data_IF_769660973827
#
_entry.id   IF_769660973827
#
_cell.length_a   1.000
_cell.length_b   1.000
_cell.length_c   1.000
_cell.angle_alpha   90.00
_cell.angle_beta   90.00
_cell.angle_gamma   90.00
#
_symmetry.space_group_name_H-M   'P 1'
#
loop_
_entity.id
_entity.type
_entity.pdbx_description
1 polymer ?
#
# COMPACT_ATOMS: atom_id res chain seq x y z
N UNK A 1 72.71 10.88 -7.18
CA UNK A 1 72.23 12.12 -7.24
C UNK A 1 71.43 12.33 -8.67
N UNK A 2 70.12 12.42 -8.66
CA UNK A 2 69.20 13.28 -9.32
C UNK A 2 69.43 12.88 -10.74
N UNK A 3 68.62 12.37 -11.37
CA UNK A 3 67.21 13.13 -12.12
C UNK A 3 66.77 11.97 -12.83
N UNK A 4 65.29 12.26 -12.71
CA UNK A 4 63.89 11.75 -13.66
C UNK A 4 63.75 12.16 -14.91
N UNK A 5 63.06 11.19 -15.43
CA UNK A 5 62.40 12.01 -16.80
C UNK A 5 61.60 10.15 -17.23
N UNK A 6 60.09 10.48 -17.55
CA UNK A 6 58.92 10.16 -18.06
C UNK A 6 58.43 8.34 -18.62
N UNK A 7 58.03 8.01 -18.07
CA UNK A 7 56.57 7.86 -18.84
C UNK A 7 56.73 7.36 -20.63
N UNK A 8 55.90 5.81 -20.04
CA UNK A 8 54.87 4.99 -21.01
C UNK A 8 54.58 4.22 -20.69
N UNK A 9 52.91 4.59 -20.54
CA UNK A 9 51.75 3.83 -20.07
C UNK A 9 51.57 2.63 -21.69
N UNK A 10 51.90 1.50 -20.89
CA UNK A 10 51.06 0.35 -21.81
C UNK A 10 49.89 -0.15 -21.49
N UNK A 11 48.63 0.36 -21.83
CA UNK A 11 47.46 -0.46 -21.95
C UNK A 11 47.57 -1.64 -21.93
N UNK A 12 47.35 -2.74 -20.43
CA UNK A 12 46.80 -4.25 -21.19
C UNK A 12 45.29 -3.88 -21.46
N UNK A 13 45.07 -4.00 -23.04
CA UNK A 13 43.31 -4.12 -22.53
C UNK A 13 43.14 -5.77 -22.27
N UNK A 14 42.95 -5.68 -21.11
CA UNK A 14 42.13 -6.95 -20.39
C UNK A 14 40.32 -6.86 -20.85
N UNK A 15 40.43 -7.88 -21.87
CA UNK A 15 39.27 -8.30 -22.17
C UNK A 15 38.80 -9.14 -21.04
N UNK A 16 37.65 -8.44 -20.19
CA UNK A 16 36.95 -9.88 -19.42
C UNK A 16 35.51 -8.85 -19.84
N UNK A 17 34.60 -9.97 -20.53
CA UNK A 17 33.17 -9.79 -20.65
C UNK A 17 32.34 -9.29 -19.92
N UNK A 18 31.77 -8.02 -20.37
CA UNK A 18 30.76 -7.72 -19.47
C UNK A 18 29.80 -8.80 -18.65
N UNK A 19 30.06 -9.48 -17.85
CA UNK A 19 28.96 -9.93 -16.93
C UNK A 19 28.66 -8.56 -16.36
N UNK A 20 27.67 -8.11 -16.63
CA UNK A 20 26.94 -6.29 -15.92
C UNK A 20 26.84 -7.34 -14.42
N UNK A 21 28.08 -6.83 -13.51
CA UNK A 21 27.73 -7.46 -12.09
C UNK A 21 26.82 -5.67 -12.20
N UNK A 22 25.32 -6.01 -11.83
CA UNK A 22 24.78 -5.53 -11.30
C UNK A 22 25.44 -4.84 -9.69
N UNK A 23 25.49 -3.67 -9.66
CA UNK A 23 26.16 -2.80 -8.66
C UNK A 23 25.11 -3.41 -7.56
N UNK A 24 25.27 -3.38 -6.07
CA UNK A 24 24.28 -3.71 -5.15
C UNK A 24 23.56 -2.81 -4.96
N UNK A 25 22.37 -2.81 -5.23
CA UNK A 25 21.41 -1.52 -4.77
C UNK A 25 22.01 -1.12 -3.40
N UNK A 26 23.23 0.41 -3.08
CA UNK A 26 23.60 0.71 -1.55
C UNK A 26 21.95 0.85 -1.50
N UNK A 27 21.33 0.91 -0.10
CA UNK A 27 20.34 1.01 0.48
C UNK A 27 19.34 2.43 -0.22
N UNK A 28 18.57 2.38 -0.38
CA UNK A 28 17.37 3.60 -0.98
C UNK A 28 16.59 3.70 0.35
N UNK A 29 16.64 4.91 0.60
CA UNK A 29 15.69 5.10 1.34
C UNK A 29 14.61 4.23 1.87
N UNK A 30 13.95 3.61 2.56
CA UNK A 30 12.28 3.17 2.42
C UNK A 30 11.53 4.14 1.96
N UNK A 31 10.78 4.16 1.81
CA UNK A 31 9.35 5.16 0.99
C UNK A 31 8.61 5.01 2.55
N UNK A 32 8.28 5.71 2.53
CA UNK A 32 7.51 6.41 3.79
C UNK A 32 5.86 6.65 3.22
N UNK A 33 5.14 6.76 4.43
CA UNK A 33 3.27 6.78 3.93
C UNK A 33 3.17 6.53 5.99
N UNK A 34 1.98 7.27 5.74
CA UNK A 34 1.07 7.01 6.49
C UNK A 34 -0.16 6.12 6.16
N UNK A 35 -0.43 5.33 6.99
CA UNK A 35 -1.87 4.52 6.99
C UNK A 35 -2.18 4.88 7.97
N UNK A 36 -3.61 5.34 7.40
CA UNK A 36 -4.75 5.62 8.06
C UNK A 36 -6.54 4.91 8.23
N UNK A 37 -6.07 4.13 9.03
CA UNK A 37 -7.58 3.25 9.34
C UNK A 37 -8.98 3.69 9.83
N UNK A 38 -10.06 3.30 9.48
CA UNK A 38 -11.66 4.05 9.76
C UNK A 38 -12.19 3.21 10.28
N UNK A 39 -12.32 3.29 11.50
CA UNK A 39 -13.37 2.33 12.26
C UNK A 39 -15.05 2.98 12.75
N UNK A 40 -16.20 2.43 12.59
CA UNK A 40 -17.06 2.82 13.27
C UNK A 40 -17.08 2.98 14.63
N UNK A 41 -17.85 3.55 15.19
CA UNK A 41 -18.40 3.55 16.98
C UNK A 41 -19.51 3.13 17.11
N UNK A 42 -19.20 1.44 17.58
CA UNK A 42 -19.95 0.36 17.68
C UNK A 42 -21.09 0.81 19.05
N UNK A 43 -20.78 1.96 19.76
CA UNK A 43 -21.47 2.29 21.02
C UNK A 43 -22.92 3.11 20.73
N UNK A 44 -23.00 3.56 19.37
CA UNK A 44 -24.31 4.60 19.26
C UNK A 44 -24.50 3.58 17.66
N UNK A 45 -26.03 3.39 17.73
CA UNK A 45 -26.76 2.91 16.24
C UNK A 45 -27.19 3.95 15.79
N UNK A 46 -26.63 4.25 14.64
CA UNK A 46 -26.88 5.17 13.56
C UNK A 46 -27.63 4.97 12.63
N UNK A 47 -28.64 5.90 11.93
CA UNK A 47 -29.70 5.71 10.93
C UNK A 47 -29.08 5.60 9.60
N UNK A 48 -29.93 4.69 9.03
CA UNK A 48 -29.24 4.59 7.38
C UNK A 48 -29.09 5.75 6.80
N UNK A 49 -30.00 6.72 7.29
CA UNK A 49 -29.45 7.88 6.40
C UNK A 49 -27.97 9.08 6.84
N UNK A 50 -27.78 8.79 8.28
CA UNK A 50 -26.63 9.54 8.83
C UNK A 50 -24.97 8.46 7.98
N UNK A 51 -25.65 7.34 8.20
CA UNK A 51 -24.51 6.35 7.26
C UNK A 51 -24.19 6.73 6.27
N UNK A 52 -25.24 6.93 5.11
CA UNK A 52 -25.47 7.24 4.08
C UNK A 52 -24.82 8.76 3.54
N UNK A 53 -24.76 9.74 4.55
CA UNK A 53 -24.43 11.18 4.72
C UNK A 53 -22.72 11.30 4.46
N UNK A 54 -22.38 10.12 6.31
CA UNK A 54 -20.98 9.69 6.22
C UNK A 54 -20.54 9.03 4.86
N UNK A 55 -20.60 8.41 4.42
CA UNK A 55 -20.30 7.74 3.33
C UNK A 55 -20.05 8.74 2.12
N UNK A 56 -21.02 9.36 1.73
CA UNK A 56 -21.17 10.16 0.71
C UNK A 56 -19.88 11.02 0.89
N UNK A 57 -20.18 11.98 2.17
CA UNK A 57 -18.81 12.70 2.99
C UNK A 57 -17.77 12.16 2.50
N UNK A 58 -17.12 10.65 3.21
CA UNK A 58 -16.42 10.14 2.90
C UNK A 58 -15.66 10.13 0.92
N UNK A 59 -16.74 9.70 0.31
CA UNK A 59 -16.14 10.05 -1.11
C UNK A 59 -15.54 11.33 -1.90
N UNK A 60 -16.42 12.36 -1.39
CA UNK A 60 -16.40 13.65 -1.74
C UNK A 60 -15.39 13.88 -1.44
N UNK A 61 -14.84 13.31 -0.16
CA UNK A 61 -13.72 13.94 0.80
C UNK A 61 -11.97 12.89 -0.04
N UNK A 62 -12.65 11.83 -0.49
CA UNK A 62 -11.30 10.73 -1.39
C UNK A 62 -11.49 11.78 -2.19
N UNK A 63 -12.39 11.89 -3.23
CA UNK A 63 -11.98 12.81 -4.42
C UNK A 63 -11.13 14.39 -4.31
N UNK A 64 -10.87 14.69 -3.44
CA UNK A 64 -10.27 15.78 -3.66
C UNK A 64 -9.14 15.42 -3.19
N UNK A 65 -8.83 14.31 -1.92
CA UNK A 65 -7.47 13.98 -1.80
C UNK A 65 -6.84 13.44 -2.76
N UNK A 66 -7.61 12.77 -3.78
CA UNK A 66 -6.95 12.37 -5.00
C UNK A 66 -6.61 13.38 -6.17
N UNK A 67 -7.51 14.31 -6.03
CA UNK A 67 -7.17 15.78 -6.64
C UNK A 67 -5.80 16.00 -6.46
N UNK A 68 -5.55 16.15 -5.15
CA UNK A 68 -4.27 16.93 -4.39
C UNK A 68 -3.00 16.13 -4.46
N UNK A 69 -3.28 14.82 -4.74
CA UNK A 69 -2.04 13.51 -4.98
C UNK A 69 -1.58 13.11 -3.68
N UNK A 70 -2.26 13.50 -2.80
CA UNK A 70 -2.18 13.03 -0.94
C UNK A 70 -2.87 11.70 -1.33
N UNK A 71 -3.27 11.29 -2.01
CA UNK A 71 -3.27 9.52 -1.72
C UNK A 71 -3.04 8.21 -2.41
N UNK A 72 -1.53 7.66 -1.80
CA UNK A 72 -1.43 6.79 -2.83
C UNK A 72 -2.65 5.70 -2.84
N UNK A 73 -3.24 4.72 -1.74
CA UNK A 73 -4.34 4.08 -1.85
C UNK A 73 -5.82 3.85 -0.81
N UNK A 74 -6.54 3.99 -1.21
CA UNK A 74 -7.56 3.30 -0.11
C UNK A 74 -8.27 2.44 -0.80
N UNK A 75 -8.85 1.85 0.07
CA UNK A 75 -9.83 0.55 0.09
C UNK A 75 -10.84 0.51 1.39
N UNK A 76 -12.13 -0.15 0.79
CA UNK A 76 -13.23 -0.24 1.97
C UNK A 76 -12.85 -1.69 2.58
N UNK A 77 -12.90 -2.30 3.84
CA UNK A 77 -13.17 -3.67 4.46
C UNK A 77 -14.00 -4.75 4.54
N UNK A 78 -13.90 -5.37 3.89
CA UNK A 78 -15.24 -5.97 4.29
C UNK A 78 -15.85 -6.16 5.91
N UNK A 79 -17.19 -6.23 5.58
CA UNK A 79 -17.75 -5.49 6.75
C UNK A 79 -17.92 -6.17 8.10
N UNK A 80 -17.35 -6.00 9.51
CA UNK A 80 -16.91 -7.13 10.55
C UNK A 80 -16.40 -6.35 11.76
N UNK A 81 -14.92 -6.13 12.21
CA UNK A 81 -14.69 -6.10 13.61
C UNK A 81 -14.47 -4.39 13.28
N UNK A 82 -15.50 -3.99 13.54
CA UNK A 82 -15.50 -1.96 13.47
C UNK A 82 -14.32 -1.31 12.44
N UNK A 83 -13.39 -1.87 11.71
CA UNK A 83 -12.63 -1.30 11.12
C UNK A 83 -13.40 -1.41 9.56
N UNK A 84 -13.45 -0.38 8.76
CA UNK A 84 -14.47 -0.32 7.65
C UNK A 84 -13.90 0.12 6.36
N UNK A 85 -12.44 0.67 6.87
CA UNK A 85 -11.51 1.11 5.32
C UNK A 85 -10.30 1.50 5.70
N UNK A 86 -9.75 1.88 5.15
CA UNK A 86 -8.14 2.68 5.34
C UNK A 86 -7.98 3.75 3.87
N UNK A 87 -6.73 4.47 4.39
CA UNK A 87 -6.25 5.35 3.53
C UNK A 87 -4.66 5.23 3.31
N UNK A 88 -3.98 5.36 2.66
CA UNK A 88 -2.23 5.32 2.90
C UNK A 88 -2.30 7.11 2.39
N UNK A 89 -1.83 7.72 2.63
CA UNK A 89 -1.18 8.93 2.69
C UNK A 89 0.49 9.12 2.18
N UNK A 90 0.58 9.84 1.35
CA UNK A 90 2.09 10.86 1.27
C UNK A 90 2.61 11.73 2.56
N UNK A 91 2.45 11.16 3.66
CA UNK A 91 2.23 11.93 4.74
C UNK A 91 3.59 11.49 5.22
N UNK A 92 4.61 12.28 6.45
CA UNK A 92 5.54 11.69 7.23
C UNK A 92 5.38 11.25 8.84
N UNK A 93 4.12 12.01 9.21
CA UNK A 93 3.55 12.26 10.47
C UNK A 93 2.18 11.98 10.63
N UNK A 94 1.69 10.32 11.43
CA UNK A 94 0.22 10.59 11.73
C UNK A 94 -0.52 11.55 11.87
N UNK A 95 0.08 12.44 12.99
CA UNK A 95 -1.14 13.83 13.36
C UNK A 95 -1.40 14.68 11.88
N UNK A 96 -0.50 14.65 11.20
CA UNK A 96 -0.92 15.23 9.86
C UNK A 96 -2.20 14.35 9.10
N UNK A 97 -1.68 13.22 9.03
CA UNK A 97 -2.72 12.64 8.33
C UNK A 97 -4.15 12.12 9.07
N UNK A 98 -4.26 12.27 10.48
CA UNK A 98 -5.60 12.88 10.95
C UNK A 98 -6.19 13.93 10.80
N UNK A 99 -5.67 14.96 10.74
CA UNK A 99 -5.79 16.59 10.42
C UNK A 99 -6.59 16.73 9.20
N UNK A 100 -5.83 15.89 8.13
CA UNK A 100 -6.22 15.77 7.01
C UNK A 100 -7.91 14.96 6.81
N UNK A 101 -7.78 14.65 7.36
CA UNK A 101 -9.11 13.45 7.61
C UNK A 101 -10.51 13.94 8.21
N UNK A 102 -9.96 14.43 9.79
CA UNK A 102 -10.89 15.15 10.82
C UNK A 102 -11.88 15.77 10.11
N UNK A 103 -11.85 16.70 8.79
CA UNK A 103 -12.70 17.46 8.20
C UNK A 103 -13.66 16.55 7.37
N UNK A 104 -13.48 15.37 6.72
CA UNK A 104 -14.31 13.95 6.84
C UNK A 104 -15.35 13.88 7.39
N UNK A 105 -16.81 14.17 6.68
CA UNK A 105 -18.23 14.34 7.62
C UNK A 105 -18.47 13.22 8.08
N UNK A 106 -18.62 12.07 7.63
CA UNK A 106 -18.58 11.09 8.69
C UNK A 106 -17.54 11.23 9.82
N UNK A 107 -16.49 11.89 10.13
CA UNK A 107 -15.59 11.82 11.30
C UNK A 107 -16.23 12.69 12.16
N UNK A 108 -16.79 14.15 11.44
CA UNK A 108 -17.41 15.48 12.10
C UNK A 108 -18.90 14.61 13.07
N UNK A 109 -19.13 13.72 12.33
CA UNK A 109 -20.42 13.02 12.72
C UNK A 109 -20.77 12.24 13.87
N UNK A 110 -19.25 12.18 14.23
CA UNK A 110 -18.70 11.04 15.21
C UNK A 110 -18.93 9.48 14.49
N UNK A 111 -19.39 9.47 13.45
CA UNK A 111 -19.69 7.96 12.49
C UNK A 111 -18.22 6.96 12.44
N UNK A 112 -17.14 7.77 12.17
CA UNK A 112 -16.01 7.24 11.46
C UNK A 112 -14.67 7.79 12.86
N UNK A 113 -14.53 7.22 13.47
CA UNK A 113 -13.24 7.06 14.20
C UNK A 113 -12.23 6.86 13.32
N UNK A 114 -11.07 7.95 13.25
CA UNK A 114 -9.40 7.38 12.65
C UNK A 114 -8.78 7.05 13.63
N UNK A 115 -7.21 6.12 13.42
CA UNK A 115 -6.41 6.17 14.02
C UNK A 115 -5.35 5.68 12.73
N UNK A 116 -4.15 6.21 13.10
CA UNK A 116 -3.28 6.36 12.38
C UNK A 116 -1.95 6.06 12.73
N UNK A 117 -0.81 5.17 11.85
CA UNK A 117 0.27 4.97 12.23
C UNK A 117 1.41 4.98 11.03
N UNK A 118 2.65 5.12 11.33
CA UNK A 118 3.66 5.58 10.40
C UNK A 118 4.08 4.14 9.56
N UNK A 119 4.19 4.03 8.32
CA UNK A 119 4.32 3.08 7.27
C UNK A 119 5.44 3.16 6.62
N UNK A 120 6.26 1.78 6.83
CA UNK A 120 7.78 1.88 5.59
C UNK A 120 7.86 1.02 4.80
N UNK A 121 7.93 1.28 3.40
CA UNK A 121 8.45 0.39 2.57
C UNK A 121 9.75 0.23 1.74
N UNK A 122 10.04 -0.74 1.19
CA UNK A 122 11.00 -0.90 0.72
C UNK A 122 11.00 -1.00 -1.08
N UNK A 123 9.07 -1.01 -1.47
CA UNK A 123 9.25 -0.55 -2.67
C UNK A 123 8.44 0.60 -2.84
N UNK A 124 7.91 1.15 -3.59
CA UNK A 124 7.36 2.12 -3.81
C UNK A 124 5.50 1.91 -3.89
N UNK A 125 4.57 2.69 -3.46
CA UNK A 125 3.23 2.25 -3.44
C UNK A 125 2.97 2.37 -4.58
N UNK A 126 4.03 3.31 -5.72
CA UNK A 126 3.14 3.89 -7.20
C UNK A 126 3.52 3.70 -8.15
N UNK A 127 4.48 2.41 -7.64
CA UNK A 127 4.81 1.05 -8.37
C UNK A 127 3.74 0.23 -8.88
N UNK A 128 2.52 0.04 -7.63
CA UNK A 128 1.59 -0.63 -7.95
C UNK A 128 0.52 0.28 -8.43
N UNK A 129 0.34 1.44 -8.51
CA UNK A 129 -0.28 2.88 -9.06
C UNK A 129 -0.17 3.47 -10.34
N UNK A 130 1.49 3.41 -11.10
CA UNK A 130 1.68 3.56 -12.37
C UNK A 130 0.61 2.79 -13.42
N UNK A 131 0.16 1.64 -12.41
CA UNK A 131 -0.63 0.88 -13.36
C UNK A 131 -2.54 2.03 -13.45
N UNK A 132 -2.75 2.88 -12.73
CA UNK A 132 -3.67 3.67 -12.38
C UNK A 132 -3.68 4.90 -13.47
N UNK A 133 -2.31 5.36 -13.89
CA UNK A 133 -2.65 6.68 -14.75
C UNK A 133 -2.60 6.38 -16.23
N UNK A 134 -2.16 4.93 -16.49
CA UNK A 134 -2.39 4.67 -17.51
C UNK A 134 -4.10 4.39 -18.55
N UNK A 135 -5.08 4.65 -16.72
CA UNK A 135 -6.39 4.38 -17.21
C UNK A 135 -7.15 5.36 -17.17
N UNK A 136 -6.85 6.51 -16.86
CA UNK A 136 -7.39 7.98 -16.51
C UNK A 136 -7.84 8.84 -18.25
N UNK A 137 -6.80 7.87 -19.26
CA UNK A 137 -6.82 8.43 -20.84
C UNK A 137 -8.14 7.27 -21.16
N UNK A 138 -8.73 6.75 -20.43
CA UNK A 138 -9.86 5.78 -21.21
C UNK A 138 -10.86 6.23 -20.46
N UNK A 139 -10.70 6.95 -19.32
CA UNK A 139 -12.20 7.47 -18.48
C UNK A 139 -12.66 8.96 -19.15
N UNK A 140 -12.24 9.62 -19.82
CA UNK A 140 -12.56 10.45 -21.11
C UNK A 140 -13.02 9.95 -22.19
N UNK A 141 -13.00 8.81 -22.44
CA UNK A 141 -13.60 7.99 -23.55
C UNK A 141 -14.93 7.16 -23.16
N UNK A 142 -15.72 7.84 -22.07
CA UNK A 142 -16.46 6.80 -21.49
C UNK A 142 -18.03 7.35 -21.41
N UNK A 143 -18.64 7.58 -22.50
CA UNK A 143 -20.17 8.09 -22.67
C UNK A 143 -21.07 6.86 -22.45
N UNK A 144 -20.27 5.69 -22.46
CA UNK A 144 -21.00 4.19 -22.48
C UNK A 144 -21.21 3.72 -21.17
N UNK A 145 -22.50 4.02 -20.43
CA UNK A 145 -23.14 3.29 -19.52
C UNK A 145 -22.66 1.80 -19.57
N UNK A 146 -22.38 0.85 -20.87
CA UNK A 146 -21.94 -0.02 -20.93
C UNK A 146 -20.36 -0.53 -20.44
N UNK A 147 -19.85 0.41 -20.29
CA UNK A 147 -18.57 -0.27 -19.84
C UNK A 147 -18.54 -0.64 -18.61
N UNK A 148 -19.28 -0.29 -17.48
CA UNK A 148 -19.28 -0.67 -15.93
C UNK A 148 -18.98 -2.18 -15.51
N UNK A 149 -19.47 -2.87 -16.52
CA UNK A 149 -19.51 -4.21 -16.60
C UNK A 149 -17.71 -4.20 -16.70
N UNK A 150 -16.63 -3.54 -16.73
CA UNK A 150 -15.46 -3.23 -16.41
C UNK A 150 -14.86 -3.17 -15.51
N UNK A 151 -15.55 -2.79 -14.20
CA UNK A 151 -15.11 -2.55 -13.41
C UNK A 151 -15.31 -3.34 -12.19
N UNK A 152 -15.55 -4.41 -12.29
CA UNK A 152 -15.71 -5.43 -11.37
C UNK A 152 -15.14 -5.77 -10.49
N UNK A 153 -15.32 -4.94 -8.90
CA UNK A 153 -14.75 -5.46 -7.85
C UNK A 153 -13.94 -6.81 -8.10
N UNK A 154 -12.69 -6.45 -7.53
CA UNK A 154 -11.98 -7.87 -6.72
C UNK A 154 -11.93 -7.67 -5.47
N UNK A 155 -11.78 -8.72 -4.47
CA UNK A 155 -11.36 -8.97 -3.43
C UNK A 155 -10.24 -8.91 -3.22
N UNK A 156 -9.26 -8.62 -2.00
CA UNK A 156 -7.46 -8.78 -2.20
C UNK A 156 -7.44 -9.31 -0.39
N UNK A 157 -6.23 -9.78 0.32
CA UNK A 157 -6.14 -9.88 1.41
C UNK A 157 -5.31 -9.22 1.75
N UNK A 158 -5.66 -8.32 3.75
CA UNK A 158 -4.60 -7.71 3.98
C UNK A 158 -3.67 -8.59 5.15
N UNK A 159 -2.51 -8.98 5.26
CA UNK A 159 -2.35 -9.83 6.43
C UNK A 159 -1.55 -9.05 6.94
N UNK A 160 -1.70 -9.17 8.75
CA UNK A 160 -0.26 -8.81 9.64
C UNK A 160 -0.21 -9.74 10.60
N UNK A 161 1.09 -9.73 10.82
CA UNK A 161 1.89 -10.33 11.71
C UNK A 161 2.49 -9.17 12.90
N UNK A 162 3.52 -9.87 13.97
CA UNK A 162 4.11 -9.28 14.63
C UNK A 162 5.35 -8.84 13.63
N UNK A 163 6.65 -8.07 13.74
CA UNK A 163 7.73 -7.87 12.82
C UNK A 163 8.73 -8.85 13.64
N UNK A 164 9.07 -9.26 12.28
CA UNK A 164 10.48 -10.04 12.49
C UNK A 164 11.29 -9.49 10.77
N UNK A 165 12.47 -9.05 11.62
CA UNK A 165 13.25 -8.75 9.98
C UNK A 165 13.48 -9.61 8.94
N UNK A 166 13.55 -10.59 9.68
CA UNK A 166 13.72 -11.72 8.58
C UNK A 166 12.61 -12.51 7.97
N UNK A 167 11.37 -12.13 8.58
CA UNK A 167 10.10 -13.19 7.86
C UNK A 167 10.09 -11.15 6.77
N UNK A 168 9.64 -10.22 7.05
CA UNK A 168 9.60 -8.78 6.27
C UNK A 168 10.60 -8.98 5.03
N UNK A 169 11.82 -9.49 4.72
CA UNK A 169 12.87 -9.52 3.94
C UNK A 169 12.45 -10.59 2.95
N UNK A 170 11.96 -11.94 3.64
CA UNK A 170 11.29 -12.67 2.50
C UNK A 170 9.74 -12.61 2.14
N UNK A 171 9.22 -12.20 2.93
CA UNK A 171 7.80 -11.50 2.47
C UNK A 171 8.22 -10.77 1.49
N UNK A 172 8.95 -10.01 1.11
CA UNK A 172 8.70 -9.41 0.01
C UNK A 172 9.33 -9.37 -1.03
N UNK A 173 10.20 -11.07 -1.57
CA UNK A 173 10.39 -11.55 -2.12
C UNK A 173 9.58 -13.04 -2.39
N UNK A 174 7.88 -12.79 -1.67
CA UNK A 174 7.43 -14.48 -2.14
C UNK A 174 6.49 -14.19 -3.24
N UNK A 175 5.74 -15.33 -3.75
CA UNK A 175 5.00 -15.32 -4.70
C UNK A 175 3.92 -14.89 -3.97
N UNK A 176 2.82 -14.18 -5.13
CA UNK A 176 1.62 -13.83 -4.21
C UNK A 176 1.25 -12.75 -3.32
N UNK A 177 3.01 -12.11 -3.18
CA UNK A 177 2.82 -10.94 -1.96
C UNK A 177 2.65 -9.60 -3.26
N UNK A 178 1.66 -8.94 -2.88
CA UNK A 178 1.73 -7.53 -4.01
C UNK A 178 2.59 -6.45 -3.30
N UNK A 179 2.65 -6.25 -2.06
CA UNK A 179 3.10 -5.23 -1.24
C UNK A 179 3.70 -5.47 0.00
N UNK A 180 4.51 -5.28 0.71
CA UNK A 180 5.06 -5.64 1.73
C UNK A 180 5.32 -3.98 2.54
N UNK A 181 4.90 -3.79 3.67
CA UNK A 181 5.31 -2.87 4.57
C UNK A 181 5.25 -3.22 6.31
N UNK A 182 6.38 -2.57 6.91
CA UNK A 182 6.13 -2.57 8.11
C UNK A 182 5.47 -0.98 8.74
N UNK A 183 4.39 -1.44 9.61
CA UNK A 183 3.72 -0.43 10.53
C UNK A 183 4.46 -0.30 11.97
N UNK A 184 4.61 0.89 12.14
CA UNK A 184 5.54 1.05 13.11
C UNK A 184 4.35 1.38 14.45
N UNK A 185 5.13 1.19 15.57
CA UNK A 185 4.11 1.25 16.76
C UNK A 185 2.15 1.01 16.52
N UNK A 186 2.04 0.02 16.12
CA UNK A 186 0.87 -0.37 15.33
C UNK A 186 -0.15 -1.87 15.95
N UNK A 187 0.83 -2.20 16.31
CA UNK A 187 0.22 -3.71 17.48
C UNK A 187 -0.10 -2.86 19.01
N UNK A 188 -0.79 -3.98 19.59
CA UNK A 188 -1.46 -3.77 20.57
C UNK A 188 -0.83 -3.33 22.18
N UNK A 189 0.68 -3.63 22.16
CA UNK A 189 1.84 -3.45 22.69
C UNK A 189 2.61 -2.18 22.06
N UNK A 190 2.18 -1.65 21.31
CA UNK A 190 3.16 -0.35 20.11
C UNK A 190 4.18 -1.16 19.63
N UNK A 191 4.55 -2.59 19.55
CA UNK A 191 4.82 -2.91 19.18
C UNK A 191 4.95 -3.00 17.09
N UNK A 192 5.82 -2.94 15.98
CA UNK A 192 5.95 -2.57 15.14
C UNK A 192 5.28 -4.23 14.06
N UNK A 193 4.27 -4.28 13.20
CA UNK A 193 4.06 -5.29 12.45
C UNK A 193 4.59 -5.60 11.03
N UNK A 194 4.37 -6.28 10.94
CA UNK A 194 4.40 -6.54 9.23
C UNK A 194 2.73 -6.41 8.32
N UNK A 195 2.47 -5.59 7.07
CA UNK A 195 1.95 -5.27 6.87
C UNK A 195 2.05 -5.98 5.27
N UNK A 196 1.17 -7.20 5.02
CA UNK A 196 1.41 -7.81 3.52
C UNK A 196 -0.14 -7.68 2.67
N UNK A 197 -0.27 -7.09 1.39
CA UNK A 197 -0.86 -7.09 0.51
C UNK A 197 -0.49 -8.27 -0.36
N UNK A 198 -2.11 -9.35 -0.11
CA UNK A 198 -1.79 -10.69 -0.78
C UNK A 198 -2.66 -10.41 -2.11
N UNK A 199 -2.55 -11.38 -3.04
CA UNK A 199 -3.09 -11.57 -4.20
C UNK A 199 -3.80 -12.96 -4.59
N UNK A 200 -4.94 -12.93 -3.46
CA UNK A 200 -5.93 -13.82 -2.88
C UNK A 200 -6.79 -13.11 -2.53
N UNK A 201 -8.27 -13.59 -2.99
CA UNK A 201 -9.62 -13.32 -3.08
C UNK A 201 -10.33 -13.92 -1.59
N UNK A 202 -9.90 -14.74 -0.68
CA UNK A 202 -10.32 -15.46 0.25
C UNK A 202 -9.20 -16.13 1.17
N UNK A 203 -9.94 -15.96 2.40
CA UNK A 203 -8.25 -16.58 3.37
C UNK A 203 -7.79 -17.50 2.93
N UNK A 204 -8.51 -18.89 2.63
CA UNK A 204 -7.72 -20.02 2.12
C UNK A 204 -6.69 -19.81 1.78
N UNK A 205 -6.53 -18.97 0.22
CA UNK A 205 -5.41 -18.49 -0.95
C UNK A 205 -4.63 -18.15 -0.13
N UNK A 206 -4.86 -16.75 0.74
CA UNK A 206 -4.37 -15.79 1.62
C UNK A 206 -3.42 -16.62 2.30
N UNK A 207 -3.69 -17.84 3.30
CA UNK A 207 -3.04 -18.81 4.04
C UNK A 207 -1.83 -19.16 3.57
N UNK A 208 -2.38 -20.06 2.06
CA UNK A 208 -1.15 -20.35 1.01
C UNK A 208 0.02 -20.09 1.04
N UNK A 209 0.28 -18.32 0.79
CA UNK A 209 0.94 -17.64 0.48
C UNK A 209 1.41 -17.64 2.04
N UNK A 210 0.49 -16.79 2.94
CA UNK A 210 1.38 -16.33 4.31
C UNK A 210 2.06 -17.26 5.18
N UNK A 211 1.46 -18.78 4.90
CA UNK A 211 1.88 -19.60 6.13
C UNK A 211 3.31 -20.21 6.22
N UNK A 212 3.96 -20.23 4.45
CA UNK A 212 5.11 -20.44 4.50
C UNK A 212 6.78 -19.60 4.96
N UNK A 213 6.09 -18.21 5.38
CA UNK A 213 6.60 -16.89 5.92
C UNK A 213 6.61 -17.19 7.45
N UNK A 214 6.02 -18.15 7.73
CA UNK A 214 5.80 -18.50 9.44
C UNK A 214 4.91 -16.91 10.40
N UNK A 215 5.04 -17.06 11.30
CA UNK A 215 4.02 -15.65 12.62
C UNK A 215 2.76 -16.44 12.31
N UNK A 216 1.54 -15.59 12.91
CA UNK A 216 0.72 -15.91 13.53
C UNK A 216 -0.18 -14.33 12.66
N UNK A 217 -0.61 -14.89 11.30
CA UNK A 217 -0.95 -13.93 10.24
C UNK A 217 -2.85 -13.59 10.98
N UNK A 218 -2.80 -12.32 10.74
CA UNK A 218 -4.46 -12.11 11.08
C UNK A 218 -4.69 -11.28 9.44
N UNK A 219 -5.77 -12.28 8.85
CA UNK A 219 -6.44 -11.75 7.53
C UNK A 219 -7.51 -11.08 8.12
N UNK A 220 -7.08 -10.14 6.75
CA UNK A 220 -8.38 -9.27 6.41
C UNK A 220 -9.06 -8.89 4.71
N UNK A 221 -10.06 -9.32 4.45
CA UNK A 221 -10.63 -9.06 2.91
C UNK A 221 -10.60 -7.47 3.15
N UNK A 222 -10.21 -7.09 2.00
CA UNK A 222 -10.60 -5.42 1.57
C UNK A 222 -10.57 -5.72 0.00
N UNK A 223 -11.56 -4.57 -0.67
CA UNK A 223 -12.20 -4.32 -1.84
C UNK A 223 -11.54 -3.54 -2.86
N UNK A 224 -11.14 -4.07 -3.66
CA UNK A 224 -10.13 -3.71 -4.56
C UNK A 224 -10.48 -3.45 -5.95
N UNK A 225 -9.50 -3.21 -7.09
CA UNK A 225 -9.73 -3.37 -8.64
C UNK A 225 -9.17 -4.69 -8.77
N UNK A 226 -9.84 -5.33 -9.79
CA UNK A 226 -9.42 -6.61 -10.58
C UNK A 226 -8.42 -5.82 -11.51
N UNK A 227 -7.42 -4.65 -11.66
CA UNK A 227 -6.61 -4.43 -12.45
C UNK A 227 -5.22 -4.74 -11.95
N UNK A 228 -5.29 -4.79 -10.71
CA UNK A 228 -3.92 -5.12 -9.85
C UNK A 228 -3.24 -6.43 -10.22
N UNK A 229 -4.23 -7.03 -10.87
CA UNK A 229 -3.99 -8.56 -11.43
C UNK A 229 -3.30 -8.66 -12.62
N UNK A 230 -3.63 -7.78 -13.59
CA UNK A 230 -3.37 -7.68 -14.73
C UNK A 230 -2.48 -7.30 -15.39
N UNK A 231 -1.68 -6.27 -14.13
CA UNK A 231 -0.67 -5.37 -14.07
C UNK A 231 0.15 -6.53 -13.85
N UNK A 232 0.28 -7.41 -12.15
CA UNK A 232 1.24 -8.38 -12.43
C UNK A 232 1.37 -9.62 -13.35
N UNK A 233 0.60 -9.87 -13.60
CA UNK A 233 0.46 -10.95 -14.81
C UNK A 233 1.40 -10.33 -16.23
N UNK A 234 1.86 -9.37 -16.59
CA UNK A 234 2.41 -8.82 -17.25
C UNK A 234 4.21 -8.48 -16.96
N UNK A 235 4.65 -8.40 -16.10
CA UNK A 235 5.53 -8.30 -15.49
C UNK A 235 6.22 -9.78 -14.97
#
# INVERSE_FOLDING_TARGET
>A
MLRIRNAAIFASIAMLGSAAAQQPIENAEPYEYVLVSLSTDGSREYTSVEKMEAFRGNFENKQSLLQDDKISISGAYEPGDGVVGFYVLHESEPWVAIELMESEPGCESGFLMLSACRMTANVSLESLLQSRRADEDVSNGAQDLESIDRLVPRYYMHARTEYDEQRYQEASKADGVLFVARLHASGEDESDEILLWLDAENEEDARKVAEPLGGNWEFRKWFGSKRIQQILSRG
#
